data_IF_002992006128
#
_entry.id   IF_002992006128
#
_cell.length_a   1.000
_cell.length_b   1.000
_cell.length_c   1.000
_cell.angle_alpha   90.00
_cell.angle_beta   90.00
_cell.angle_gamma   90.00
#
_symmetry.space_group_name_H-M   'P 1'
#
loop_
_entity.id
_entity.type
_entity.pdbx_description
1 polymer ?
#
# COMPACT_ATOMS: atom_id res chain seq x y z
N UNK A 1 -22.97 -24.27 7.79
CA UNK A 1 -23.19 -25.74 6.92
C UNK A 1 -23.23 -25.40 5.96
N UNK A 2 -24.08 -24.55 5.40
CA UNK A 2 -24.36 -24.69 4.02
C UNK A 2 -22.68 -24.44 2.87
N UNK A 3 -22.36 -23.19 3.47
CA UNK A 3 -20.97 -22.09 3.09
C UNK A 3 -19.53 -23.68 3.09
N UNK A 4 -19.92 -24.44 4.50
CA UNK A 4 -18.67 -25.51 3.96
C UNK A 4 -18.72 -26.90 3.07
N UNK A 5 -20.31 -27.39 3.09
CA UNK A 5 -20.18 -28.03 2.11
C UNK A 5 -20.40 -27.87 0.56
N UNK A 6 -20.65 -26.22 0.48
CA UNK A 6 -20.19 -25.79 -1.02
C UNK A 6 -18.79 -25.59 -1.30
N UNK A 7 -17.89 -25.05 -0.34
CA UNK A 7 -16.77 -25.18 -0.43
C UNK A 7 -15.98 -26.73 -0.46
N UNK A 8 -16.82 -27.51 0.30
CA UNK A 8 -15.91 -28.82 0.09
C UNK A 8 -16.11 -29.89 -1.18
N UNK A 9 -17.33 -29.65 -1.74
CA UNK A 9 -17.93 -30.19 -3.40
C UNK A 9 -17.64 -29.03 -4.21
N UNK A 10 -17.19 -28.00 -3.73
CA UNK A 10 -16.60 -27.23 -5.26
C UNK A 10 -15.89 -27.60 -6.56
N UNK A 11 -15.05 -28.40 -6.03
CA UNK A 11 -14.36 -29.28 -7.28
C UNK A 11 -14.84 -30.13 -8.21
N UNK A 12 -16.28 -30.70 -8.13
CA UNK A 12 -17.08 -31.27 -8.49
C UNK A 12 -17.94 -30.53 -9.21
N UNK A 13 -18.16 -29.34 -9.43
CA UNK A 13 -19.31 -28.62 -10.07
C UNK A 13 -18.41 -28.37 -11.48
N UNK A 14 -19.34 -28.08 -12.45
CA UNK A 14 -18.78 -27.48 -13.76
C UNK A 14 -18.51 -26.21 -13.49
N UNK A 15 -17.76 -25.30 -14.40
CA UNK A 15 -17.16 -23.77 -14.01
C UNK A 15 -18.04 -22.75 -13.93
N UNK A 16 -19.24 -23.04 -14.54
CA UNK A 16 -20.39 -21.79 -14.42
C UNK A 16 -21.62 -22.55 -12.92
N UNK A 17 -21.19 -23.38 -12.59
CA UNK A 17 -21.79 -23.98 -10.66
C UNK A 17 -20.83 -23.45 -9.98
N UNK A 18 -19.64 -23.50 -10.57
CA UNK A 18 -18.31 -22.98 -9.42
C UNK A 18 -18.49 -21.33 -9.17
N UNK A 19 -18.42 -20.98 -10.59
CA UNK A 19 -18.79 -18.89 -10.44
C UNK A 19 -19.72 -18.76 -9.31
N UNK A 20 -21.14 -19.14 -9.94
CA UNK A 20 -21.90 -19.24 -9.08
C UNK A 20 -22.30 -19.27 -7.56
N UNK A 21 -21.78 -20.46 -6.73
CA UNK A 21 -21.83 -21.26 -5.88
C UNK A 21 -20.49 -20.00 -4.87
N UNK A 22 -19.21 -20.05 -5.46
CA UNK A 22 -18.40 -18.96 -4.91
C UNK A 22 -18.96 -17.55 -4.74
N UNK A 23 -20.07 -17.03 -5.62
CA UNK A 23 -20.94 -15.84 -5.83
C UNK A 23 -21.58 -15.71 -4.62
N UNK A 24 -22.35 -16.70 -3.94
CA UNK A 24 -23.23 -17.10 -3.28
C UNK A 24 -21.96 -17.21 -2.01
N UNK A 25 -21.19 -17.83 -1.89
CA UNK A 25 -20.43 -18.03 -0.59
C UNK A 25 -19.55 -16.82 -0.53
N UNK A 26 -19.09 -15.47 -0.96
CA UNK A 26 -18.57 -14.49 -1.00
C UNK A 26 -19.51 -13.57 -0.05
N UNK A 27 -20.76 -13.27 -0.98
CA UNK A 27 -22.20 -13.13 -0.31
C UNK A 27 -22.17 -13.55 1.33
N UNK A 28 -22.42 -14.81 1.35
CA UNK A 28 -22.48 -15.07 2.62
C UNK A 28 -21.33 -14.40 3.56
N UNK A 29 -20.11 -14.67 3.18
CA UNK A 29 -18.50 -14.05 3.96
C UNK A 29 -19.44 -12.81 4.40
N UNK A 30 -19.81 -11.31 4.00
CA UNK A 30 -20.25 -10.01 4.48
C UNK A 30 -20.73 -10.56 6.34
N UNK A 31 -21.83 -11.84 6.50
CA UNK A 31 -22.09 -11.85 7.98
C UNK A 31 -21.43 -12.98 8.72
N UNK A 32 -19.89 -13.12 8.21
CA UNK A 32 -19.42 -13.82 8.67
C UNK A 32 -18.39 -12.94 9.89
N UNK A 33 -18.89 -12.84 10.76
CA UNK A 33 -18.72 -11.71 12.13
C UNK A 33 -17.71 -12.17 12.98
N UNK A 34 -18.05 -12.96 13.48
CA UNK A 34 -17.77 -14.17 14.15
C UNK A 34 -16.58 -15.27 14.32
N UNK A 35 -15.85 -15.47 15.51
CA UNK A 35 -14.94 -16.48 15.36
C UNK A 35 -15.62 -17.82 15.39
N UNK A 36 -16.42 -18.06 15.79
CA UNK A 36 -17.43 -19.48 15.46
C UNK A 36 -17.77 -19.69 14.63
N UNK A 37 -18.60 -18.78 13.11
CA UNK A 37 -18.39 -18.81 11.90
C UNK A 37 -17.71 -18.89 11.01
N UNK A 38 -16.34 -18.33 11.39
CA UNK A 38 -15.20 -18.94 10.38
C UNK A 38 -15.06 -20.00 10.37
N UNK A 39 -14.91 -20.81 11.43
CA UNK A 39 -14.81 -22.46 11.30
C UNK A 39 -15.45 -22.94 9.99
N UNK A 40 -16.42 -22.42 9.64
CA UNK A 40 -17.05 -23.36 8.69
C UNK A 40 -16.10 -23.22 7.11
N UNK A 41 -15.46 -21.87 7.40
CA UNK A 41 -14.24 -21.61 6.34
C UNK A 41 -13.29 -21.77 6.40
N UNK A 42 -12.43 -22.01 7.77
CA UNK A 42 -11.16 -21.89 8.10
C UNK A 42 -10.52 -23.11 7.01
N UNK A 43 -11.17 -24.43 7.72
CA UNK A 43 -10.77 -25.71 6.90
C UNK A 43 -10.27 -25.17 5.09
N UNK A 44 -10.99 -25.18 4.77
CA UNK A 44 -11.19 -24.22 2.99
C UNK A 44 -10.31 -22.96 2.71
N UNK A 45 -9.40 -22.75 3.42
CA UNK A 45 -8.82 -21.38 3.14
C UNK A 45 -7.34 -21.62 2.09
N UNK A 46 -6.54 -22.83 2.27
CA UNK A 46 -5.97 -22.99 1.64
C UNK A 46 -6.56 -23.78 -0.11
N UNK A 47 -7.65 -24.64 0.15
CA UNK A 47 -7.85 -24.48 -1.44
C UNK A 47 -8.64 -23.16 -2.13
N UNK A 48 -9.50 -22.44 -1.21
CA UNK A 48 -10.00 -21.17 -2.15
C UNK A 48 -8.32 -20.61 -2.35
N UNK A 49 -7.37 -20.32 -1.95
CA UNK A 49 -6.23 -20.05 -2.07
C UNK A 49 -5.76 -20.52 -3.33
N UNK A 50 -5.43 -21.84 -3.65
CA UNK A 50 -5.26 -22.65 -4.57
C UNK A 50 -5.70 -21.70 -6.21
N UNK A 51 -6.80 -21.61 -5.47
CA UNK A 51 -8.10 -21.42 -7.00
C UNK A 51 -7.99 -20.10 -7.09
N UNK A 52 -7.39 -18.94 -6.80
CA UNK A 52 -6.56 -17.94 -7.41
C UNK A 52 -5.50 -17.85 -8.63
N UNK A 53 -5.13 -19.01 -8.95
CA UNK A 53 -4.01 -20.00 -9.83
C UNK A 53 -5.12 -19.84 -11.23
N UNK A 54 -6.46 -20.54 -10.65
CA UNK A 54 -6.92 -20.67 -11.80
C UNK A 54 -7.05 -19.85 -13.36
N UNK A 55 -7.46 -20.45 -14.32
CA UNK A 55 -7.37 -19.98 -15.83
C UNK A 55 -8.62 -19.01 -15.79
N UNK A 56 -9.53 -19.43 -14.92
CA UNK A 56 -10.74 -18.67 -15.25
C UNK A 56 -10.77 -17.50 -14.30
N UNK A 57 -11.02 -16.13 -15.02
CA UNK A 57 -10.91 -15.39 -14.15
C UNK A 57 -12.57 -14.80 -13.26
N UNK A 58 -13.43 -15.46 -13.57
CA UNK A 58 -14.32 -14.89 -12.87
C UNK A 58 -14.36 -15.62 -10.92
N UNK A 59 -14.04 -17.02 -11.55
CA UNK A 59 -13.51 -17.59 -10.03
C UNK A 59 -12.18 -16.92 -9.47
N UNK A 60 -11.48 -16.29 -9.51
CA UNK A 60 -10.40 -15.32 -9.49
C UNK A 60 -10.70 -14.22 -8.38
N UNK A 61 -12.40 -13.40 -9.17
CA UNK A 61 -12.12 -12.57 -8.92
C UNK A 61 -13.31 -12.61 -7.61
N UNK A 62 -14.23 -13.64 -7.67
CA UNK A 62 -15.20 -14.19 -6.53
C UNK A 62 -14.44 -14.57 -5.10
N UNK A 63 -13.31 -15.22 -5.56
CA UNK A 63 -12.12 -15.91 -4.67
C UNK A 63 -11.59 -14.63 -4.25
N UNK A 64 -11.08 -13.60 -4.43
CA UNK A 64 -10.66 -12.19 -4.12
C UNK A 64 -11.58 -11.77 -3.05
N UNK A 65 -12.29 -11.45 -3.26
CA UNK A 65 -13.86 -11.02 -2.79
C UNK A 65 -14.15 -11.57 -1.68
N UNK A 66 -14.06 -12.88 -1.05
CA UNK A 66 -14.43 -13.97 -0.45
C UNK A 66 -13.43 -13.61 0.49
N UNK A 67 -11.83 -13.49 0.54
CA UNK A 67 -10.67 -12.98 1.32
C UNK A 67 -10.99 -11.30 1.04
N UNK A 68 -10.75 -10.42 0.51
CA UNK A 68 -11.36 -9.23 1.39
C UNK A 68 -12.52 -9.19 2.38
N UNK A 69 -12.84 -9.54 2.15
CA UNK A 69 -14.40 -9.75 3.09
C UNK A 69 -14.14 -10.06 4.08
N UNK A 70 -13.45 -11.72 4.52
CA UNK A 70 -12.64 -12.27 5.80
C UNK A 70 -12.09 -11.30 6.37
N UNK A 71 -11.07 -11.04 5.74
CA UNK A 71 -9.68 -9.91 6.11
C UNK A 71 -10.67 -8.64 6.67
N UNK A 72 -11.28 -7.74 6.22
CA UNK A 72 -12.14 -6.76 6.62
C UNK A 72 -13.21 -7.19 8.21
N UNK A 73 -13.68 -7.80 7.70
CA UNK A 73 -14.17 -8.70 9.08
C UNK A 73 -13.26 -9.06 10.11
N UNK A 74 -12.55 -9.21 9.84
CA UNK A 74 -11.25 -10.18 10.78
C UNK A 74 -10.18 -9.18 11.59
N UNK A 75 -10.34 -7.96 11.12
CA UNK A 75 -8.72 -6.87 10.74
C UNK A 75 -8.47 -6.81 12.27
N UNK A 76 -9.52 -6.52 13.40
CA UNK A 76 -9.24 -6.59 14.99
C UNK A 76 -8.93 -8.19 15.33
N UNK A 77 -8.84 -8.85 14.99
CA UNK A 77 -8.24 -10.28 15.90
C UNK A 77 -7.06 -10.46 14.55
N UNK A 78 -5.76 -10.19 15.14
CA UNK A 78 -4.57 -10.33 14.33
C UNK A 78 -4.54 -12.36 14.69
N UNK A 79 -4.70 -12.99 15.12
CA UNK A 79 -4.70 -14.32 15.35
C UNK A 79 -5.44 -14.93 14.00
N UNK A 80 -6.85 -14.44 13.74
CA UNK A 80 -7.86 -14.92 12.85
C UNK A 80 -6.63 -14.56 11.00
N UNK A 81 -6.85 -13.07 11.49
CA UNK A 81 -5.94 -12.67 10.53
C UNK A 81 -4.67 -13.04 9.96
N UNK A 82 -3.99 -13.74 10.76
CA UNK A 82 -2.49 -14.85 10.90
C UNK A 82 -2.83 -16.08 9.81
N UNK A 83 -4.37 -16.50 10.42
CA UNK A 83 -4.56 -17.69 9.95
C UNK A 83 -5.37 -17.81 8.02
N UNK A 84 -5.77 -16.65 8.42
CA UNK A 84 -6.31 -16.13 6.61
C UNK A 84 -5.32 -15.79 5.58
N UNK A 85 -3.91 -15.09 6.66
CA UNK A 85 -3.02 -14.75 5.36
C UNK A 85 -1.77 -15.91 5.53
N UNK A 86 -1.71 -16.78 4.80
CA UNK A 86 -1.22 -18.15 4.37
C UNK A 86 -0.01 -17.37 3.45
N UNK A 87 1.10 -17.69 3.79
CA UNK A 87 2.19 -17.46 2.81
C UNK A 87 2.08 -17.85 1.58
N UNK A 88 1.34 -18.86 1.33
CA UNK A 88 0.95 -18.98 0.17
C UNK A 88 0.13 -17.87 -0.79
N UNK A 89 -1.30 -17.24 0.05
CA UNK A 89 -2.06 -16.37 -0.23
C UNK A 89 -1.11 -14.86 -0.50
N UNK A 90 -0.32 -15.00 0.25
CA UNK A 90 0.51 -13.70 0.58
C UNK A 90 1.33 -13.58 -1.53
N UNK A 91 1.84 -14.76 -1.49
CA UNK A 91 2.84 -14.60 -2.68
C UNK A 91 2.16 -14.88 -4.23
N UNK A 92 0.64 -15.49 -4.00
CA UNK A 92 -0.20 -15.98 -5.13
C UNK A 92 -0.52 -14.09 -5.20
N UNK A 93 -0.89 -13.50 -4.50
CA UNK A 93 -1.67 -12.29 -4.67
C UNK A 93 -0.70 -11.01 -4.92
N UNK A 94 0.36 -11.20 -4.13
CA UNK A 94 1.76 -10.20 -4.96
C UNK A 94 2.54 -10.41 -6.54
N UNK A 95 2.60 -11.79 -6.98
CA UNK A 95 2.56 -12.24 -8.41
C UNK A 95 1.31 -11.72 -8.93
N UNK A 96 0.24 -11.60 -8.59
CA UNK A 96 -0.72 -11.43 -9.20
C UNK A 96 -1.59 -10.20 -9.46
N UNK A 97 -0.15 -9.08 -8.95
CA UNK A 97 -0.17 -7.62 -8.98
C UNK A 97 0.67 -7.37 -9.96
N UNK A 98 2.07 -8.22 -10.29
CA UNK A 98 3.32 -7.71 -11.10
C UNK A 98 2.87 -8.53 -12.41
N UNK A 99 2.15 -9.49 -12.65
CA UNK A 99 2.10 -10.08 -14.15
C UNK A 99 1.42 -8.90 -15.02
N UNK A 100 2.20 -8.91 -16.32
CA UNK A 100 1.58 -8.35 -17.33
C UNK A 100 1.55 -9.06 -18.30
N UNK A 101 0.45 -8.67 -19.27
CA UNK A 101 -0.56 -7.59 -19.12
C UNK A 101 -1.59 -8.22 -17.93
N UNK A 102 -2.41 -7.43 -17.91
CA UNK A 102 -3.15 -7.20 -15.72
C UNK A 102 -4.38 -8.16 -16.28
N UNK A 103 -4.21 -9.64 -15.63
CA UNK A 103 -4.91 -10.50 -15.27
C UNK A 103 -6.25 -9.87 -14.76
N UNK A 104 -6.49 -9.17 -13.87
CA UNK A 104 -7.03 -8.22 -12.75
C UNK A 104 -7.97 -7.29 -13.55
N UNK A 105 -8.76 -7.04 -12.94
CA UNK A 105 -9.91 -5.68 -13.28
C UNK A 105 -9.38 -4.64 -12.01
N UNK A 106 -9.88 -3.44 -12.09
CA UNK A 106 -9.26 -2.42 -11.17
C UNK A 106 -9.62 -2.44 -10.01
N UNK A 107 -10.82 -2.99 -9.73
CA UNK A 107 -11.89 -3.50 -8.45
C UNK A 107 -10.90 -4.66 -7.46
N UNK A 108 -9.97 -5.58 -8.21
CA UNK A 108 -9.57 -6.78 -7.61
C UNK A 108 -8.39 -6.43 -7.23
N UNK A 109 -7.48 -5.51 -8.12
CA UNK A 109 -6.48 -4.69 -7.70
C UNK A 109 -6.31 -4.33 -6.71
N UNK A 110 -7.78 -3.28 -6.22
CA UNK A 110 -7.62 -2.33 -5.22
C UNK A 110 -8.08 -3.37 -3.92
N UNK A 111 -8.89 -4.33 -4.15
CA UNK A 111 -9.16 -5.33 -3.14
C UNK A 111 -7.68 -5.65 -2.54
N UNK A 112 -6.83 -6.18 -2.87
CA UNK A 112 -5.26 -6.83 -3.08
C UNK A 112 -4.69 -6.06 -2.36
N UNK A 113 -4.25 -4.60 -2.94
CA UNK A 113 -3.68 -3.54 -1.93
C UNK A 113 -4.49 -3.04 -0.35
N UNK A 114 -5.60 -3.26 -0.37
CA UNK A 114 -6.49 -2.96 0.59
C UNK A 114 -6.19 -4.04 1.52
N UNK A 115 -6.43 -5.36 0.98
CA UNK A 115 -5.62 -6.26 2.35
C UNK A 115 -4.50 -6.21 2.84
N UNK A 116 -3.82 -6.09 1.78
CA UNK A 116 -2.08 -6.06 2.56
C UNK A 116 -1.73 -5.18 3.46
N UNK A 117 -2.41 -3.51 2.67
CA UNK A 117 -2.59 -2.67 3.96
C UNK A 117 -3.13 -2.62 4.85
N UNK A 118 -4.35 -3.38 5.14
CA UNK A 118 -5.30 -4.35 6.49
C UNK A 118 -3.71 -5.07 7.10
N UNK A 119 -3.43 -6.48 6.48
CA UNK A 119 -2.66 -7.21 7.12
C UNK A 119 -1.02 -6.33 7.90
N UNK A 120 -0.92 -5.07 7.32
CA UNK A 120 0.08 -4.35 7.58
C UNK A 120 -0.20 -3.38 8.56
N UNK A 121 -1.42 -2.91 8.79
CA UNK A 121 -2.08 -2.20 9.87
C UNK A 121 -2.27 -2.90 10.90
N UNK A 122 -2.97 -3.72 11.36
CA UNK A 122 -3.83 -4.57 12.51
C UNK A 122 -3.10 -5.46 12.48
N UNK A 123 -1.53 -6.53 12.23
CA UNK A 123 -0.98 -7.55 12.46
C UNK A 123 1.02 -6.80 11.68
N UNK A 124 1.46 -6.91 13.35
CA UNK A 124 2.84 -6.15 12.17
C UNK A 124 3.96 -7.57 12.16
N UNK A 125 3.25 -8.74 12.70
CA UNK A 125 4.40 -10.11 12.58
C UNK A 125 3.87 -10.65 10.68
N UNK A 126 2.62 -9.67 10.38
CA UNK A 126 2.13 -9.79 9.19
C UNK A 126 3.07 -8.78 7.83
N UNK A 127 3.24 -7.54 8.39
CA UNK A 127 3.76 -6.64 8.13
C UNK A 127 5.28 -6.86 7.93
N UNK A 128 5.68 -7.15 8.61
CA UNK A 128 6.91 -8.06 8.96
C UNK A 128 7.49 -9.24 7.71
N UNK A 129 6.70 -9.94 7.67
CA UNK A 129 6.31 -10.89 6.97
C UNK A 129 6.31 -10.41 5.54
N UNK A 130 5.58 -9.46 4.91
CA UNK A 130 5.49 -8.94 3.55
C UNK A 130 6.65 -8.23 3.09
N UNK A 131 7.09 -7.29 4.00
CA UNK A 131 8.80 -6.92 4.08
C UNK A 131 9.78 -7.80 3.77
N UNK A 132 9.66 -8.92 4.61
CA UNK A 132 10.66 -9.82 4.16
C UNK A 132 10.21 -10.55 2.89
N UNK A 133 9.33 -10.79 2.39
CA UNK A 133 8.62 -10.78 0.63
C UNK A 133 8.81 -9.85 -0.33
N UNK A 134 9.67 -9.02 -0.16
CA UNK A 134 10.34 -7.78 -0.96
C UNK A 134 9.35 -6.58 -0.96
N UNK A 135 7.74 -6.85 -0.51
CA UNK A 135 7.24 -5.88 -0.86
C UNK A 135 7.28 -4.38 -1.52
N UNK A 136 8.27 -4.02 -0.85
CA UNK A 136 8.97 -2.52 -1.28
C UNK A 136 8.92 -2.44 -3.23
N UNK A 137 9.72 -3.69 -3.28
CA UNK A 137 9.83 -3.78 -4.76
C UNK A 137 8.67 -3.92 -5.58
N UNK A 138 7.69 -4.75 -4.98
CA UNK A 138 6.46 -4.85 -5.67
C UNK A 138 5.95 -3.76 -6.00
N UNK A 139 5.93 -2.49 -4.79
CA UNK A 139 5.14 -1.32 -4.77
C UNK A 139 5.78 -0.38 -5.67
N UNK A 140 7.11 0.08 -5.85
CA UNK A 140 8.19 0.09 -6.76
C UNK A 140 7.81 -0.08 -8.24
N UNK A 141 8.03 -1.33 -8.79
CA UNK A 141 7.43 -1.82 -9.99
C UNK A 141 6.17 -1.53 -10.26
N UNK A 142 4.83 -1.63 -9.17
CA UNK A 142 3.55 -0.62 -9.34
C UNK A 142 3.39 0.69 -10.19
N UNK A 143 4.18 1.48 -9.31
CA UNK A 143 4.79 2.46 -9.85
C UNK A 143 5.43 3.13 -10.86
N UNK A 144 6.73 2.10 -11.10
CA UNK A 144 7.40 3.05 -12.48
C UNK A 144 7.39 1.80 -13.80
N UNK A 145 6.69 0.28 -13.44
CA UNK A 145 6.89 -0.66 -14.54
C UNK A 145 8.86 -0.79 -14.57
N UNK A 146 9.65 -1.01 -14.05
CA UNK A 146 10.67 -1.08 -14.80
C UNK A 146 11.79 -1.66 -12.95
N UNK A 147 11.90 -3.13 -13.41
CA UNK A 147 12.88 -3.43 -12.09
C UNK A 147 14.45 -2.95 -12.44
N UNK A 148 14.51 -2.28 -13.30
CA UNK A 148 16.26 -2.29 -13.11
C UNK A 148 16.60 -0.87 -12.54
N UNK A 149 16.11 -0.12 -11.99
CA UNK A 149 16.34 1.04 -11.42
C UNK A 149 16.53 0.77 -9.61
N UNK A 150 16.99 -0.64 -9.43
CA UNK A 150 16.86 -1.39 -8.04
C UNK A 150 18.79 -0.97 -7.81
N UNK A 151 19.53 -0.20 -9.12
CA UNK A 151 20.97 0.05 -8.62
C UNK A 151 21.07 1.60 -8.32
N UNK A 152 19.97 2.37 -9.10
CA UNK A 152 20.16 3.92 -9.39
C UNK A 152 19.12 3.93 -7.50
N UNK A 153 18.51 3.80 -7.28
CA UNK A 153 17.81 4.26 -6.11
C UNK A 153 18.76 3.66 -5.07
N UNK A 154 19.63 2.63 -4.57
CA UNK A 154 20.27 2.42 -3.81
C UNK A 154 22.07 3.65 -3.94
N UNK A 155 21.92 4.15 -5.14
CA UNK A 155 22.94 4.91 -5.26
C UNK A 155 22.65 6.71 -5.07
N UNK A 156 21.42 6.67 -5.11
CA UNK A 156 21.08 7.88 -4.43
C UNK A 156 21.34 8.17 -3.28
N UNK A 157 21.85 8.68 -2.55
CA UNK A 157 22.14 8.52 -0.96
C UNK A 157 20.99 10.04 -0.71
N UNK A 158 20.10 9.38 0.39
CA UNK A 158 19.11 10.21 0.72
C UNK A 158 19.47 11.20 1.43
N UNK A 159 20.05 12.81 1.00
CA UNK A 159 20.86 13.58 1.10
C UNK A 159 19.68 14.87 1.27
N UNK A 160 18.96 15.31 2.15
CA UNK A 160 18.31 16.36 2.48
C UNK A 160 19.14 17.72 1.68
N UNK A 161 19.48 17.58 0.49
CA UNK A 161 20.31 18.51 0.11
C UNK A 161 19.94 20.04 0.31
N UNK A 162 18.83 20.20 0.72
CA UNK A 162 18.41 21.70 0.70
C UNK A 162 18.41 22.17 2.45
N UNK A 163 19.18 22.39 3.23
CA UNK A 163 19.11 23.28 4.58
C UNK A 163 20.72 23.68 5.32
N UNK A 164 21.20 22.34 5.20
CA UNK A 164 21.96 22.35 6.35
C UNK A 164 23.94 22.17 6.10
N UNK A 165 24.45 22.55 4.81
CA UNK A 165 25.98 21.76 4.46
C UNK A 165 26.13 22.84 4.45
N UNK A 166 27.31 23.65 4.55
CA UNK A 166 28.33 24.29 4.16
C UNK A 166 28.81 24.22 2.67
N UNK A 167 28.77 24.97 1.87
CA UNK A 167 28.71 24.52 0.38
C UNK A 167 30.12 24.63 -0.14
N UNK A 168 31.30 23.99 0.64
CA UNK A 168 32.60 24.44 -0.06
C UNK A 168 33.25 22.72 -0.09
N UNK A 169 32.72 21.86 0.00
CA UNK A 169 33.30 20.29 0.13
C UNK A 169 32.66 19.71 -1.21
N UNK A 170 31.73 20.32 -2.65
CA UNK A 170 31.37 19.50 -3.06
C UNK A 170 32.21 19.51 -4.77
N UNK A 171 33.10 19.97 -4.86
CA UNK A 171 33.77 20.33 -6.04
C UNK A 171 34.53 19.49 -6.97
N UNK A 172 34.59 18.22 -6.28
CA UNK A 172 34.99 17.04 -6.99
C UNK A 172 34.35 15.84 -7.20
N UNK A 173 32.93 16.03 -7.64
CA UNK A 173 31.99 15.00 -8.36
C UNK A 173 31.60 15.30 -9.55
N UNK A 174 31.90 14.99 -10.49
CA UNK A 174 31.33 15.33 -12.04
C UNK A 174 29.87 15.53 -11.89
N UNK A 175 29.46 16.80 -11.91
CA UNK A 175 28.00 16.85 -12.11
C UNK A 175 27.16 16.94 -13.39
N UNK A 176 28.10 16.05 -14.32
CA UNK A 176 27.48 15.81 -15.77
C UNK A 176 26.67 14.35 -15.90
N UNK A 177 27.16 13.70 -14.12
CA UNK A 177 26.26 12.80 -14.68
C UNK A 177 24.88 13.08 -14.06
N UNK A 178 24.39 13.96 -13.55
CA UNK A 178 22.96 13.77 -12.80
C UNK A 178 21.60 14.03 -13.83
N UNK A 179 22.17 14.72 -14.56
CA UNK A 179 20.94 15.16 -15.84
C UNK A 179 20.59 13.98 -17.03
N UNK A 180 21.42 12.67 -16.73
CA UNK A 180 20.96 11.56 -18.07
C UNK A 180 19.98 10.54 -17.71
N UNK A 181 19.56 10.54 -16.01
CA UNK A 181 18.92 9.50 -16.06
C UNK A 181 17.51 9.95 -14.68
N UNK A 182 17.33 10.25 -14.54
CA UNK A 182 16.09 11.00 -13.95
C UNK A 182 14.55 11.15 -14.10
N UNK A 183 14.29 10.35 -15.58
CA UNK A 183 13.29 10.35 -15.97
C UNK A 183 12.48 8.89 -15.05
N UNK A 184 12.30 8.75 -14.13
CA UNK A 184 11.28 7.53 -13.72
C UNK A 184 9.87 8.02 -14.24
N UNK A 185 9.14 7.43 -15.24
CA UNK A 185 8.05 7.68 -15.90
C UNK A 185 7.48 6.92 -14.54
N UNK A 186 6.30 7.59 -14.06
CA UNK A 186 5.08 6.72 -13.82
C UNK A 186 3.98 5.85 -14.99
N UNK A 187 4.12 4.76 -14.04
CA UNK A 187 3.08 4.11 -14.89
C UNK A 187 1.22 5.00 -14.42
N UNK A 188 0.19 4.92 -15.38
CA UNK A 188 -0.62 5.91 -15.08
C UNK A 188 -1.65 4.69 -14.56
N UNK A 189 -2.30 5.08 -13.68
CA UNK A 189 -2.97 4.43 -12.81
C UNK A 189 -4.36 5.60 -12.10
N UNK A 190 -5.04 4.21 -11.88
CA UNK A 190 -6.41 5.51 -11.67
C UNK A 190 -6.42 6.08 -10.14
N UNK A 191 -7.03 7.13 -9.74
CA UNK A 191 -7.04 8.23 -8.54
C UNK A 191 -7.24 6.86 -7.25
N UNK A 192 -7.72 5.76 -7.27
CA UNK A 192 -8.47 4.67 -6.96
C UNK A 192 -7.57 3.77 -6.34
N UNK A 193 -6.67 3.24 -7.63
CA UNK A 193 -5.45 2.72 -7.48
C UNK A 193 -4.54 3.63 -6.73
N UNK A 194 -4.14 4.62 -7.10
CA UNK A 194 -3.03 5.05 -6.50
C UNK A 194 -3.01 5.81 -5.00
N UNK A 195 -4.28 5.69 -4.30
CA UNK A 195 -5.06 5.83 -3.35
C UNK A 195 -4.48 4.20 -2.33
N UNK A 196 -4.52 3.36 -2.61
CA UNK A 196 -4.56 2.37 -1.84
C UNK A 196 -2.88 2.26 -2.43
N UNK A 197 -1.93 2.47 -3.01
CA UNK A 197 -0.93 2.07 -3.27
C UNK A 197 -0.39 2.81 -1.60
N UNK A 198 -0.73 4.26 -2.46
CA UNK A 198 -0.16 5.53 -0.83
C UNK A 198 -0.10 4.88 0.02
N UNK A 199 -1.85 4.62 0.24
CA UNK A 199 -1.97 4.38 1.82
C UNK A 199 -1.14 3.29 2.08
N UNK A 200 -0.94 1.88 1.65
CA UNK A 200 -0.06 0.89 1.70
C UNK A 200 1.68 1.49 2.29
N UNK A 201 1.71 1.87 0.98
CA UNK A 201 3.18 2.45 1.50
C UNK A 201 3.14 3.74 3.19
N UNK A 202 2.28 4.48 3.18
CA UNK A 202 2.29 5.39 4.55
C UNK A 202 2.66 3.78 5.91
N UNK A 203 2.24 3.03 5.46
CA UNK A 203 1.38 2.09 6.74
C UNK A 203 2.75 1.36 6.58
N UNK A 204 3.62 1.11 5.90
CA UNK A 204 4.80 0.38 5.50
C UNK A 204 6.11 0.73 6.06
N UNK A 205 6.51 2.65 5.84
CA UNK A 205 7.12 3.14 6.53
C UNK A 205 7.10 3.67 7.86
N UNK A 206 7.62 3.92 8.59
CA UNK A 206 8.25 4.16 10.03
C UNK A 206 7.60 5.51 10.13
N UNK A 207 6.95 6.10 11.19
CA UNK A 207 6.23 7.59 11.48
C UNK A 207 7.76 8.43 11.48
N UNK A 208 7.33 9.92 11.05
CA UNK A 208 8.06 10.56 10.79
C UNK A 208 8.13 10.88 12.74
N UNK A 209 9.50 10.98 13.33
CA UNK A 209 9.93 11.36 14.81
C UNK A 209 9.12 12.80 15.00
N UNK A 210 7.90 13.03 16.17
CA UNK A 210 7.51 13.68 16.57
C UNK A 210 8.21 15.09 17.45
N UNK A 211 9.36 14.09 17.62
CA UNK A 211 10.34 15.32 18.49
C UNK A 211 11.45 15.93 18.16
N UNK A 212 11.36 16.16 16.93
CA UNK A 212 11.99 16.71 15.91
C UNK A 212 11.28 18.00 15.30
N UNK A 213 11.62 19.27 15.70
CA UNK A 213 10.51 20.47 15.09
C UNK A 213 11.00 20.05 13.84
N UNK A 214 12.12 19.73 13.03
CA UNK A 214 11.93 19.52 11.48
C UNK A 214 10.64 19.03 10.83
N UNK A 215 10.11 18.04 11.29
CA UNK A 215 8.56 17.41 10.92
C UNK A 215 7.27 17.59 11.62
N UNK A 216 7.53 18.82 12.47
CA UNK A 216 6.32 19.46 12.81
C UNK A 216 5.91 20.63 12.22
N UNK A 217 5.82 21.09 10.89
CA UNK A 217 5.39 21.66 9.80
C UNK A 217 3.86 22.03 10.27
N UNK A 218 2.73 21.14 10.26
CA UNK A 218 1.56 21.24 10.69
C UNK A 218 1.29 21.98 11.74
N UNK A 219 2.44 22.44 12.90
CA UNK A 219 2.03 23.58 13.92
C UNK A 219 2.60 24.67 13.66
N UNK A 220 3.43 24.72 12.15
CA UNK A 220 3.52 26.30 11.38
C UNK A 220 2.37 26.97 10.70
N UNK A 221 1.56 25.36 9.95
CA UNK A 221 -0.01 25.72 9.22
C UNK A 221 -0.82 26.12 10.12
N UNK A 222 -1.09 25.68 11.17
CA UNK A 222 -2.41 25.39 12.07
C UNK A 222 -1.74 26.99 13.02
N UNK A 223 -0.49 27.76 13.15
CA UNK A 223 -0.54 29.53 13.54
C UNK A 223 -0.95 30.04 12.61
N UNK A 224 -0.95 30.18 11.59
CA UNK A 224 -1.43 30.93 10.57
C UNK A 224 -2.56 31.20 10.74
N UNK A 225 -3.88 29.73 10.82
CA UNK A 225 -5.03 29.95 10.72
C UNK A 225 -5.59 30.80 12.22
N UNK A 226 -4.75 30.42 13.54
CA UNK A 226 -5.08 30.94 15.11
C UNK A 226 -4.90 32.40 14.69
N UNK A 227 -4.28 32.95 14.17
CA UNK A 227 -3.25 34.04 14.35
C UNK A 227 -4.52 35.44 13.35
N UNK A 228 -5.37 34.48 12.50
CA UNK A 228 -6.48 35.40 12.07
C UNK A 228 -7.65 35.78 13.14
N UNK A 229 -7.36 35.19 14.36
CA UNK A 229 -8.33 35.28 15.15
C UNK A 229 -7.76 35.92 16.80
N UNK A 230 -6.66 36.20 16.53
CA UNK A 230 -6.28 36.78 17.76
C UNK A 230 -5.44 37.96 17.27
N UNK A 231 -5.05 39.42 16.97
CA UNK A 231 -4.94 40.55 16.92
C UNK A 231 -3.86 40.77 18.41
N UNK A 232 -2.65 39.90 18.63
CA UNK A 232 -1.57 39.99 20.00
C UNK A 232 -1.04 40.84 19.07
N UNK A 233 -0.76 42.10 18.95
CA UNK A 233 0.34 42.86 18.78
C UNK A 233 1.97 43.21 19.60
N UNK A 234 2.32 42.02 20.11
CA UNK A 234 3.45 41.59 20.49
C UNK A 234 4.31 40.81 20.55
N UNK A 235 3.22 39.84 19.64
CA UNK A 235 4.45 38.29 19.20
C UNK A 235 4.84 39.13 17.83
N UNK A 236 6.29 38.78 17.63
CA UNK A 236 6.44 38.85 16.08
C UNK A 236 7.57 37.73 15.78
N UNK A 237 5.97 36.86 15.22
CA UNK A 237 5.99 35.83 14.90
C UNK A 237 5.03 35.92 13.41
N UNK A 238 5.18 36.26 12.82
CA UNK A 238 4.77 35.63 11.23
C UNK A 238 5.17 35.06 10.10
N UNK A 239 5.31 34.12 9.89
CA UNK A 239 5.38 32.78 9.00
C UNK A 239 5.95 33.67 8.10
N UNK A 240 7.17 34.21 7.49
CA UNK A 240 7.41 34.15 5.94
C UNK A 240 7.61 32.94 4.90
N UNK A 241 7.07 33.19 4.19
CA UNK A 241 7.36 32.10 3.34
C UNK A 241 8.74 32.69 2.33
N UNK A 242 9.74 32.20 2.42
CA UNK A 242 10.85 32.25 1.20
C UNK A 242 11.10 31.36 0.65
N UNK A 243 11.07 31.55 -0.99
CA UNK A 243 11.03 30.75 -1.66
C UNK A 243 12.61 30.70 -2.90
N UNK A 244 13.60 30.49 -2.86
CA UNK A 244 14.56 30.36 -2.98
C UNK A 244 14.78 30.10 -4.74
N UNK A 245 15.16 30.35 -5.63
CA UNK A 245 15.26 30.15 -7.24
C UNK A 245 16.70 29.16 -7.21
N UNK A 246 16.99 28.32 -8.08
CA UNK A 246 17.99 27.61 -8.37
C UNK A 246 19.29 28.58 -8.58
N UNK A 247 18.91 29.72 -8.88
CA UNK A 247 19.92 31.07 -8.71
C UNK A 247 20.52 31.59 -7.76
N UNK A 248 19.67 31.17 -6.51
CA UNK A 248 20.06 31.76 -5.32
C UNK A 248 19.06 32.60 -4.92
N UNK A 249 18.35 33.60 -5.85
CA UNK A 249 17.45 34.82 -5.60
C UNK A 249 16.50 34.34 -4.61
N UNK A 250 16.31 34.94 -3.27
CA UNK A 250 15.08 34.48 -2.83
C UNK A 250 14.24 35.76 -2.87
N UNK A 251 12.93 34.81 -2.83
CA UNK A 251 11.56 35.57 -2.77
C UNK A 251 10.22 35.64 -1.80
N UNK A 252 10.52 36.52 -0.86
CA UNK A 252 9.51 36.45 -0.01
C UNK A 252 8.32 37.44 -0.07
N UNK A 253 7.06 36.58 -0.20
CA UNK A 253 5.55 37.03 -0.55
C UNK A 253 5.19 37.06 1.83
N UNK A 254 4.46 38.47 1.86
CA UNK A 254 3.91 38.69 3.07
C UNK A 254 2.70 37.91 3.07
#
# INVERSE_FOLDING_TARGET
>A
DGISACLEYIEFFSITSQNKSLAIVANCCIHILIRNDFNYIREHLENLSNRLRSDDKKTVEHVCTIFSRLVENFHRDSLILREIASMQLLKTMQTMLVIQPSLLNSITFVSIIHMFFIFSAYCPILAVTLLKMNIADTIIYLLTGTNENKSIIKSIPITYKSAALSTNEIISMNISSIQQTNNIELISRTPQELYEIVSLIGEMMPRLPSDDPLFQVDQLFRRSILSHRAYDATSNSYVLWHWQDDQGIDFSRK
#
